data_IF_893716869097
#
_entry.id   IF_893716869097
#
_cell.length_a   1.000
_cell.length_b   1.000
_cell.length_c   1.000
_cell.angle_alpha   90.00
_cell.angle_beta   90.00
_cell.angle_gamma   90.00
#
_symmetry.space_group_name_H-M   'P 1'
#
loop_
_entity.id
_entity.type
_entity.pdbx_description
1 polymer ?
#
# COMPACT_ATOMS: atom_id res chain seq x y z
N UNK A 1 -6.79 -21.35 2.75
CA UNK A 1 -6.16 -22.20 3.34
C UNK A 1 -4.98 -22.59 2.18
N UNK A 2 -5.14 -23.56 1.12
CA UNK A 2 -4.19 -24.12 -0.10
C UNK A 2 -3.71 -22.83 -0.65
N UNK A 3 -4.69 -21.52 -0.54
CA UNK A 3 -4.22 -20.36 -1.49
C UNK A 3 -2.65 -19.63 -0.64
N UNK A 4 -3.27 -19.62 0.48
CA UNK A 4 -2.19 -18.69 1.55
C UNK A 4 -1.08 -19.38 1.62
N UNK A 5 -1.02 -20.79 2.05
CA UNK A 5 0.21 -21.68 2.23
C UNK A 5 1.14 -22.08 0.97
N UNK A 6 0.64 -21.97 -0.34
CA UNK A 6 1.03 -21.51 -2.01
C UNK A 6 1.77 -20.49 -2.19
N UNK A 7 1.25 -19.17 -1.39
CA UNK A 7 1.72 -17.74 -1.72
C UNK A 7 2.83 -17.63 -0.69
N UNK A 8 2.80 -18.35 0.77
CA UNK A 8 4.01 -18.07 1.31
C UNK A 8 5.40 -18.76 0.91
N UNK A 9 5.01 -20.11 0.73
CA UNK A 9 5.61 -21.02 0.08
C UNK A 9 6.74 -19.93 -1.49
N UNK A 10 5.70 -19.66 -2.20
CA UNK A 10 6.44 -18.76 -3.28
C UNK A 10 7.18 -17.90 -2.93
N UNK A 11 6.91 -16.86 -2.21
CA UNK A 11 6.52 -15.34 -1.56
C UNK A 11 8.25 -15.33 -0.94
N UNK A 12 8.46 -17.14 -0.30
CA UNK A 12 9.95 -17.49 0.22
C UNK A 12 10.94 -17.68 -0.77
N UNK A 13 10.42 -18.47 -1.85
CA UNK A 13 11.12 -18.92 -3.10
C UNK A 13 11.60 -17.67 -4.16
N UNK A 14 11.06 -16.39 -4.11
CA UNK A 14 11.32 -15.56 -4.91
C UNK A 14 10.84 -14.13 -4.27
N UNK A 15 11.16 -13.30 -3.60
CA UNK A 15 10.79 -11.80 -3.09
C UNK A 15 10.03 -10.98 -3.98
N UNK A 16 10.69 -11.08 -5.56
CA UNK A 16 10.27 -9.93 -6.70
C UNK A 16 8.57 -10.32 -7.00
N UNK A 17 8.39 -11.21 -6.32
CA UNK A 17 7.24 -11.55 -7.01
C UNK A 17 6.10 -10.38 -5.50
N UNK A 18 5.71 -9.60 -6.13
CA UNK A 18 5.18 -8.83 -4.95
C UNK A 18 3.39 -9.28 -5.06
N UNK A 19 3.19 -9.60 -6.25
CA UNK A 19 1.62 -10.52 -6.66
C UNK A 19 1.53 -11.52 -5.16
N UNK A 20 2.39 -12.17 -4.71
CA UNK A 20 2.35 -13.10 -3.82
C UNK A 20 2.56 -12.77 -2.49
N UNK A 21 3.10 -12.14 -2.26
CA UNK A 21 3.35 -11.27 -0.34
C UNK A 21 1.78 -10.64 -0.37
N UNK A 22 1.53 -10.11 -1.29
CA UNK A 22 0.19 -9.48 -1.54
C UNK A 22 -0.78 -10.57 -1.30
N UNK A 23 -1.16 -11.93 -1.59
CA UNK A 23 -2.14 -12.40 -1.25
C UNK A 23 -1.95 -13.04 0.23
N UNK A 24 -0.61 -13.07 0.06
CA UNK A 24 -0.44 -13.91 2.06
C UNK A 24 -0.44 -12.98 2.99
N UNK A 25 -0.66 -11.77 2.66
CA UNK A 25 -0.95 -10.64 3.67
C UNK A 25 -2.73 -10.61 3.38
N UNK A 26 -3.64 -10.24 2.34
CA UNK A 26 -4.62 -10.91 2.23
C UNK A 26 -5.60 -11.28 3.00
N UNK A 27 -4.68 -12.65 2.53
CA UNK A 27 -5.05 -14.29 3.07
C UNK A 27 -4.84 -14.82 5.12
N UNK A 28 -3.60 -13.71 5.50
CA UNK A 28 -3.63 -13.77 6.90
C UNK A 28 -3.97 -12.77 7.74
N UNK A 29 -3.89 -11.40 7.17
CA UNK A 29 -3.88 -10.02 7.60
C UNK A 29 -5.24 -9.87 8.25
N UNK A 30 -6.38 -10.61 7.94
CA UNK A 30 -7.96 -10.13 8.14
C UNK A 30 -8.07 -9.46 9.91
N UNK A 31 -7.38 -10.71 10.94
CA UNK A 31 -7.35 -9.82 12.16
C UNK A 31 -6.68 -8.54 12.28
N UNK A 32 -5.26 -8.50 11.54
CA UNK A 32 -4.52 -6.71 11.29
C UNK A 32 -5.26 -6.05 10.90
N UNK A 33 -6.06 -5.93 9.86
CA UNK A 33 -6.90 -5.18 9.10
C UNK A 33 -8.19 -4.75 9.54
N UNK A 34 -9.04 -5.90 10.93
CA UNK A 34 -9.74 -5.52 11.47
C UNK A 34 -9.13 -4.90 12.52
N UNK A 35 -8.47 -4.63 13.19
CA UNK A 35 -7.86 -3.75 14.88
C UNK A 35 -6.82 -2.46 14.40
N UNK A 36 -6.71 -2.54 12.70
CA UNK A 36 -6.34 -1.17 11.95
C UNK A 36 -7.95 -0.61 11.68
N UNK A 37 -8.42 -0.87 11.65
CA UNK A 37 -10.06 -0.16 11.53
C UNK A 37 -10.64 -0.10 12.52
N UNK A 38 -10.34 -0.51 13.69
CA UNK A 38 -11.06 0.04 15.00
C UNK A 38 -10.36 1.23 15.41
N UNK A 39 -8.64 0.95 15.30
CA UNK A 39 -7.95 1.68 15.65
C UNK A 39 -8.58 3.34 14.30
N UNK A 40 -8.47 2.89 13.39
CA UNK A 40 -8.78 4.11 12.31
C UNK A 40 -10.36 5.35 12.65
N UNK A 41 -11.28 4.51 12.74
CA UNK A 41 -12.55 4.62 13.25
C UNK A 41 -12.85 5.38 14.32
N UNK A 42 -11.95 5.04 15.56
CA UNK A 42 -11.63 5.82 17.01
C UNK A 42 -10.96 6.99 16.75
N UNK A 43 -10.40 7.33 15.98
CA UNK A 43 -9.32 8.84 15.51
C UNK A 43 -10.09 9.62 14.56
N UNK A 44 -10.07 11.13 15.08
CA UNK A 44 -10.65 11.78 13.71
C UNK A 44 -10.12 11.91 12.70
N UNK A 45 -8.43 11.41 12.68
CA UNK A 45 -8.29 11.66 10.95
C UNK A 45 -8.51 10.25 10.41
N UNK A 46 -8.06 9.23 11.08
CA UNK A 46 -8.30 7.74 10.67
C UNK A 46 -9.74 7.77 9.82
N UNK A 47 -10.84 8.06 10.68
CA UNK A 47 -12.27 8.50 10.78
C UNK A 47 -12.49 8.57 9.15
N UNK A 48 -11.83 10.00 8.91
CA UNK A 48 -12.22 11.05 7.90
C UNK A 48 -11.52 10.13 6.50
N UNK A 49 -10.04 9.59 6.67
CA UNK A 49 -9.93 8.61 5.71
C UNK A 49 -10.58 7.62 5.11
N UNK A 50 -11.38 7.04 6.40
CA UNK A 50 -12.25 5.79 5.99
C UNK A 50 -13.69 6.12 5.22
N UNK A 51 -14.12 7.72 5.38
CA UNK A 51 -14.89 8.48 4.42
C UNK A 51 -14.38 8.37 3.37
N UNK A 52 -13.30 9.91 3.02
CA UNK A 52 -12.80 9.90 1.65
C UNK A 52 -12.26 9.25 0.90
N UNK A 53 -11.46 8.13 1.62
CA UNK A 53 -11.09 7.31 0.98
C UNK A 53 -10.05 7.94 -0.22
N UNK A 54 -9.21 8.70 0.44
CA UNK A 54 -8.34 9.14 -0.65
C UNK A 54 -7.37 7.56 -1.51
N UNK A 55 -6.78 8.12 -2.53
CA UNK A 55 -6.02 7.03 -3.35
C UNK A 55 -4.97 7.75 -3.58
N UNK A 56 -3.55 7.45 -3.91
CA UNK A 56 -2.49 7.51 -4.52
C UNK A 56 -2.56 7.43 -5.82
N UNK A 57 -2.62 7.84 -6.62
CA UNK A 57 -2.09 7.68 -8.08
C UNK A 57 -1.44 9.01 -8.84
N UNK A 58 -0.55 8.89 -9.89
CA UNK A 58 -0.19 9.71 -10.47
C UNK A 58 -0.91 10.46 -10.83
N UNK A 59 -2.53 10.65 -10.96
CA UNK A 59 -3.06 11.29 -11.30
C UNK A 59 -3.62 13.07 -9.98
N UNK A 60 -3.26 11.78 -8.69
CA UNK A 60 -3.15 12.49 -7.52
C UNK A 60 -2.43 13.09 -6.97
N UNK A 61 -0.74 12.46 -7.32
CA UNK A 61 0.46 13.08 -7.36
C UNK A 61 1.64 12.81 -8.33
N UNK A 62 2.03 13.75 -8.85
CA UNK A 62 2.34 14.28 -10.05
C UNK A 62 3.99 13.72 -9.51
N UNK A 63 4.58 12.76 -9.75
CA UNK A 63 5.63 12.42 -9.26
C UNK A 63 6.78 13.32 -9.86
N UNK A 64 6.76 14.02 -11.52
CA UNK A 64 7.65 14.84 -11.97
C UNK A 64 7.66 16.00 -11.69
N UNK A 65 6.47 16.62 -11.50
CA UNK A 65 6.64 17.81 -10.59
C UNK A 65 7.06 17.31 -8.91
N UNK A 66 7.20 16.11 -8.57
CA UNK A 66 7.54 16.23 -6.85
C UNK A 66 9.33 16.28 -7.53
N UNK A 67 9.58 15.69 -8.86
CA UNK A 67 11.12 15.65 -8.57
C UNK A 67 11.90 17.01 -9.11
N UNK A 68 11.12 18.40 -8.89
CA UNK A 68 11.82 19.68 -9.03
C UNK A 68 11.31 20.21 -7.97
N UNK A 69 10.94 19.78 -6.34
CA UNK A 69 11.24 20.20 -5.26
C UNK A 69 12.49 20.24 -4.67
N UNK A 70 12.61 21.17 -3.72
CA UNK A 70 13.86 21.33 -3.33
C UNK A 70 14.56 20.21 -2.44
N UNK A 71 15.78 20.12 -2.79
CA UNK A 71 16.06 18.59 -1.78
C UNK A 71 15.97 18.46 -0.30
N UNK A 72 15.80 17.58 0.60
CA UNK A 72 15.09 17.65 2.02
C UNK A 72 13.71 17.64 1.99
N UNK A 73 12.96 17.58 0.89
CA UNK A 73 11.67 18.03 1.19
C UNK A 73 11.03 16.27 1.23
N UNK A 74 9.67 15.91 1.71
CA UNK A 74 9.00 14.60 1.58
C UNK A 74 8.90 14.20 0.11
N UNK A 75 8.31 14.98 -0.63
CA UNK A 75 8.65 15.00 -2.26
C UNK A 75 9.56 14.90 -3.18
N UNK A 76 10.22 16.06 -3.00
CA UNK A 76 11.69 15.37 -3.85
C UNK A 76 12.70 13.95 -3.29
N UNK A 77 12.39 13.79 -2.38
CA UNK A 77 12.94 12.64 -1.72
C UNK A 77 12.09 11.44 -2.21
N UNK A 78 11.04 11.19 -1.93
CA UNK A 78 9.50 10.43 -2.59
C UNK A 78 10.18 10.27 -3.94
N UNK A 79 10.58 11.17 -5.02
CA UNK A 79 10.37 10.94 -6.50
C UNK A 79 11.56 10.35 -6.72
N UNK A 80 13.36 10.84 -5.71
CA UNK A 80 14.44 9.85 -6.00
C UNK A 80 14.06 8.67 -5.57
N UNK A 81 13.73 8.54 -4.58
CA UNK A 81 13.62 6.94 -4.20
C UNK A 81 12.68 5.84 -5.13
N UNK A 82 11.83 6.51 -5.88
CA UNK A 82 11.68 6.04 -6.98
C UNK A 82 11.60 5.54 -8.32
N UNK A 83 12.66 6.92 -8.59
CA UNK A 83 13.44 6.98 -9.78
C UNK A 83 14.63 6.06 -9.42
N UNK A 84 14.92 5.48 -8.48
CA UNK A 84 16.73 5.05 -8.16
C UNK A 84 16.20 3.34 -8.04
N UNK A 85 14.93 3.11 -7.75
CA UNK A 85 14.34 1.73 -7.77
C UNK A 85 13.20 1.12 -9.00
N UNK A 86 13.18 2.19 -10.35
CA UNK A 86 12.44 2.08 -10.92
C UNK A 86 10.76 1.47 -10.91
N UNK A 87 10.59 2.43 -9.68
CA UNK A 87 8.91 2.17 -9.19
C UNK A 87 8.28 3.19 -9.92
N UNK A 88 7.11 2.55 -10.29
CA UNK A 88 5.49 3.50 -10.45
C UNK A 88 5.09 3.48 -9.50
N UNK A 89 4.40 4.89 -9.17
CA UNK A 89 3.12 4.52 -7.93
C UNK A 89 1.52 4.01 -8.64
N UNK A 90 1.93 4.08 -9.67
CA UNK A 90 0.35 3.31 -10.25
C UNK A 90 0.80 2.34 -10.25
N UNK A 91 1.71 1.41 -9.91
CA UNK A 91 2.19 0.24 -9.97
C UNK A 91 1.61 -1.12 -8.92
N UNK A 92 1.36 -0.43 -7.99
CA UNK A 92 0.58 -0.99 -6.66
C UNK A 92 -0.74 -1.95 -7.14
N UNK A 93 -0.56 -2.95 -7.03
CA UNK A 93 -1.72 -3.87 -7.51
C UNK A 93 -2.96 -3.90 -6.41
N UNK A 94 -4.07 -4.19 -6.91
CA UNK A 94 -4.94 -3.81 -6.37
C UNK A 94 -5.31 -5.20 -5.68
N UNK A 95 -5.87 -4.91 -4.73
CA UNK A 95 -6.54 -5.99 -3.62
C UNK A 95 -7.19 -6.67 -3.99
N UNK A 96 -7.06 -8.18 -4.26
CA UNK A 96 -8.07 -8.86 -4.64
C UNK A 96 -8.57 -10.16 -3.83
N UNK A 97 -7.91 -10.49 -2.64
CA UNK A 97 -8.37 -11.70 -1.84
C UNK A 97 -9.14 -11.11 -0.16
N UNK A 98 -9.69 -9.67 0.25
CA UNK A 98 -10.41 -9.58 0.93
C UNK A 98 -11.58 -8.70 0.72
N UNK A 99 -12.30 -9.62 1.04
CA UNK A 99 -13.75 -9.50 0.94
C UNK A 99 -14.51 -8.43 1.41
N UNK A 100 -14.08 -7.80 2.62
CA UNK A 100 -14.79 -6.53 2.81
C UNK A 100 -14.06 -5.05 2.16
N UNK A 101 -14.95 -4.37 2.05
CA UNK A 101 -14.74 -3.49 1.13
C UNK A 101 -13.62 -2.50 1.70
N UNK A 102 -13.73 -1.98 3.08
CA UNK A 102 -13.53 -1.26 4.01
C UNK A 102 -11.94 -1.48 4.20
N UNK A 103 -12.01 -2.98 4.35
CA UNK A 103 -10.71 -3.77 4.96
C UNK A 103 -9.50 -3.74 3.49
N UNK A 104 -10.40 -3.92 2.52
CA UNK A 104 -9.74 -4.16 1.01
C UNK A 104 -8.67 -2.33 0.87
N UNK A 105 -9.77 -1.79 1.51
CA UNK A 105 -8.95 -0.04 0.98
C UNK A 105 -7.75 0.49 2.12
N UNK A 106 -8.31 -0.59 3.48
CA UNK A 106 -7.31 -0.25 4.62
C UNK A 106 -5.79 -0.86 3.58
N UNK A 107 -5.93 -2.18 3.45
CA UNK A 107 -4.83 -3.47 2.44
C UNK A 107 -4.38 -1.99 1.45
N UNK A 108 -4.88 -1.28 1.10
CA UNK A 108 -4.64 -0.45 -0.28
C UNK A 108 -3.75 0.52 -0.07
N UNK A 109 -4.36 0.82 1.16
CA UNK A 109 -3.64 2.56 1.36
C UNK A 109 -2.83 2.07 2.36
N UNK A 110 -2.20 1.15 2.68
CA UNK A 110 -1.18 0.40 3.99
C UNK A 110 0.18 0.44 2.27
N UNK A 111 -0.46 -0.68 1.15
CA UNK A 111 0.30 -0.47 0.02
C UNK A 111 1.27 0.71 -0.58
N UNK A 112 -0.12 1.79 -0.74
CA UNK A 112 0.16 2.77 -1.10
C UNK A 112 0.87 3.99 -0.19
N UNK A 113 0.81 3.79 1.05
CA UNK A 113 2.00 4.22 1.97
C UNK A 113 2.81 3.97 2.40
N UNK A 114 3.65 2.84 2.19
CA UNK A 114 4.67 2.06 2.27
C UNK A 114 6.03 2.13 1.95
N UNK A 115 5.96 3.27 0.66
CA UNK A 115 7.14 3.47 0.21
C UNK A 115 7.35 4.82 0.49
N UNK A 116 6.71 5.66 1.54
CA UNK A 116 6.78 7.11 2.34
C UNK A 116 7.64 6.79 3.65
N UNK A 117 7.53 5.68 3.67
CA UNK A 117 8.48 4.75 5.20
C UNK A 117 9.75 5.09 4.83
N UNK A 118 10.37 4.54 3.62
CA UNK A 118 11.56 4.14 3.42
C UNK A 118 12.53 5.86 3.40
#
# INVERSE_FOLDING_TARGET
ALIAAFSAVKALENPHRADMVAALGETTGRVALARLRARMRADPVGSRILVERPVITSTSMDVHRLAHLPDGTLGREYARFMEAHGFDADARADVRFVDDEELAYIMLRYRQGHDFLH
#
